data_IF_416747438724
#
_entry.id   IF_416747438724
#
_cell.length_a   1.000
_cell.length_b   1.000
_cell.length_c   1.000
_cell.angle_alpha   90.00
_cell.angle_beta   90.00
_cell.angle_gamma   90.00
#
_symmetry.space_group_name_H-M   'P 1'
#
loop_
_entity.id
_entity.type
_entity.pdbx_description
1 polymer ?
#
# COMPACT_ATOMS: atom_id res chain seq x y z
N UNK A 1 -1.96 -15.44 -5.99
CA UNK A 1 -2.82 -15.38 -4.86
C UNK A 1 -3.14 -14.01 -4.24
N UNK A 2 -4.39 -13.68 -4.03
CA UNK A 2 -5.21 -12.31 -3.17
C UNK A 2 -5.60 -12.53 -2.29
N UNK A 3 -4.77 -12.31 -1.10
CA UNK A 3 -5.41 -12.45 0.45
C UNK A 3 -6.24 -11.41 0.97
N UNK A 4 -7.59 -11.00 1.04
CA UNK A 4 -8.19 -9.59 1.28
C UNK A 4 -8.38 -10.04 2.97
N UNK A 5 -8.38 -9.12 3.71
CA UNK A 5 -9.23 -9.17 5.29
C UNK A 5 -10.17 -8.66 5.22
N UNK A 6 -10.95 -8.52 6.32
CA UNK A 6 -12.33 -7.56 6.72
C UNK A 6 -12.45 -6.27 5.91
N UNK A 7 -13.88 -6.14 5.51
CA UNK A 7 -13.87 -4.58 5.03
C UNK A 7 -13.24 -4.02 4.12
N UNK A 8 -12.09 -4.86 3.68
CA UNK A 8 -11.15 -3.72 2.75
C UNK A 8 -12.07 -3.28 1.59
N UNK A 9 -11.35 -2.06 1.70
CA UNK A 9 -11.92 -1.05 0.17
C UNK A 9 -11.43 -0.72 -0.96
N UNK A 10 -11.28 -0.82 -2.32
CA UNK A 10 -10.72 -1.11 -3.54
C UNK A 10 -11.85 -0.14 -4.00
N UNK A 11 -11.03 0.65 -4.70
CA UNK A 11 -12.07 1.77 -5.38
C UNK A 11 -11.32 1.79 -6.55
N UNK A 12 -12.46 2.53 -8.00
CA UNK A 12 -12.04 2.12 -8.92
C UNK A 12 -10.75 2.74 -9.60
N UNK A 13 -10.45 2.27 -10.64
CA UNK A 13 -8.97 1.80 -11.53
C UNK A 13 -7.77 1.23 -10.72
N UNK A 14 -7.67 0.58 -9.60
CA UNK A 14 -6.79 -0.06 -8.93
C UNK A 14 -6.23 -1.20 -9.91
N UNK A 15 -5.37 -1.37 -9.52
CA UNK A 15 -4.63 -2.62 -10.27
C UNK A 15 -3.98 -3.46 -9.11
N UNK A 16 -4.23 -4.68 -8.76
CA UNK A 16 -3.48 -5.53 -7.63
C UNK A 16 -2.62 -6.26 -8.12
N UNK A 17 -1.04 -6.50 -8.40
CA UNK A 17 -0.50 -7.78 -9.09
C UNK A 17 -0.69 -9.17 -7.95
N UNK A 18 0.37 -9.80 -8.04
CA UNK A 18 0.12 -11.42 -7.47
C UNK A 18 0.96 -11.54 -6.73
N UNK A 19 0.32 -12.60 -5.49
CA UNK A 19 0.97 -12.03 -3.84
C UNK A 19 0.56 -11.10 -3.17
N UNK A 20 -0.26 -10.76 -3.26
CA UNK A 20 -0.67 -9.22 -2.24
C UNK A 20 -1.84 -9.85 -1.29
N UNK A 21 -1.17 -9.31 0.09
CA UNK A 21 -1.75 -9.40 1.42
C UNK A 21 -2.89 -8.14 1.79
N UNK A 22 -3.51 -8.03 1.61
CA UNK A 22 -4.60 -6.69 2.01
C UNK A 22 -4.79 -7.02 3.68
N UNK A 23 -4.48 -6.32 4.62
CA UNK A 23 -5.30 -6.45 6.23
C UNK A 23 -6.69 -6.13 6.58
N UNK A 24 -7.39 -6.24 7.69
CA UNK A 24 -8.22 -5.80 7.88
C UNK A 24 -8.54 -4.14 7.94
N UNK A 25 -9.77 -3.67 7.08
CA UNK A 25 -10.12 -2.21 6.84
C UNK A 25 -8.78 -1.52 5.89
N UNK A 26 -7.79 -2.20 5.21
CA UNK A 26 -7.18 -1.21 4.90
C UNK A 26 -8.00 -0.69 3.30
N UNK A 27 -7.85 0.54 2.66
CA UNK A 27 -8.30 0.91 1.89
C UNK A 27 -7.31 1.18 0.49
N UNK A 28 -7.63 1.30 -0.31
CA UNK A 28 -7.04 1.87 -1.95
C UNK A 28 -7.74 2.32 -2.31
N UNK A 29 -7.39 3.72 -2.50
CA UNK A 29 -7.92 4.86 -2.87
C UNK A 29 -8.28 4.73 -4.96
N UNK A 30 -8.49 5.75 -5.55
CA UNK A 30 -8.90 5.44 -7.16
C UNK A 30 -7.61 5.39 -7.88
N UNK A 31 -7.25 4.55 -8.55
CA UNK A 31 -5.94 4.47 -9.22
C UNK A 31 -4.87 4.56 -8.80
N UNK A 32 -4.84 3.24 -7.19
CA UNK A 32 -3.87 2.56 -7.29
C UNK A 32 -3.13 1.40 -7.45
N UNK A 33 -2.17 1.50 -7.96
CA UNK A 33 -1.21 0.25 -8.45
C UNK A 33 -0.68 -0.22 -7.43
N UNK A 34 -0.57 -1.45 -7.00
CA UNK A 34 -0.18 -2.52 -6.12
C UNK A 34 0.38 -3.57 -7.12
N UNK A 35 2.15 -3.88 -7.23
CA UNK A 35 2.74 -4.81 -7.87
C UNK A 35 2.55 -6.21 -6.99
N UNK A 36 3.22 -6.88 -7.36
CA UNK A 36 3.91 -8.67 -6.64
C UNK A 36 3.96 -8.20 -5.60
N UNK A 37 3.51 -8.91 -4.40
CA UNK A 37 4.15 -9.44 -3.22
C UNK A 37 4.38 -8.00 -2.40
N UNK A 38 3.47 -7.38 -2.28
CA UNK A 38 3.21 -6.14 -1.81
C UNK A 38 1.84 -6.98 -0.33
N UNK A 39 2.23 -6.24 0.79
CA UNK A 39 1.43 -6.68 2.01
C UNK A 39 0.79 -5.13 2.87
N UNK A 40 0.02 -4.98 2.53
CA UNK A 40 -1.07 -3.84 3.16
C UNK A 40 -1.55 -4.01 4.26
N UNK A 41 -1.09 -3.11 5.36
CA UNK A 41 -1.30 -3.54 6.81
C UNK A 41 -2.47 -3.05 7.23
N UNK A 42 -3.40 -3.57 8.55
CA UNK A 42 -5.01 -3.03 9.05
C UNK A 42 -4.75 -1.61 8.57
N UNK A 43 -6.03 -1.10 8.29
CA UNK A 43 -6.36 0.41 8.43
C UNK A 43 -5.41 1.26 7.51
N UNK A 44 -4.23 0.60 6.94
CA UNK A 44 -3.67 1.52 6.25
C UNK A 44 -4.41 1.90 5.08
N UNK A 45 -3.98 3.49 4.64
CA UNK A 45 -4.82 3.99 3.86
C UNK A 45 -3.68 4.37 2.44
N UNK A 46 -4.01 3.93 0.78
CA UNK A 46 -3.06 4.40 0.47
C UNK A 46 -4.19 5.11 -0.52
N UNK A 47 -2.96 6.54 -0.87
CA UNK A 47 -3.70 7.47 -1.88
C UNK A 47 -3.94 7.70 -3.15
N UNK A 48 -4.98 8.06 -3.76
CA UNK A 48 -5.25 7.81 -4.88
C UNK A 48 -3.97 8.23 -6.03
N UNK A 49 -3.78 7.26 -7.27
CA UNK A 49 -2.35 7.59 -7.85
C UNK A 49 -1.73 6.75 -7.56
N UNK A 50 -1.43 6.25 -6.28
CA UNK A 50 -0.30 5.89 -5.94
C UNK A 50 0.31 4.45 -6.12
N UNK A 51 1.74 4.28 -6.49
CA UNK A 51 2.00 3.43 -6.99
C UNK A 51 3.02 2.42 -6.04
N UNK A 52 2.79 1.34 -5.54
CA UNK A 52 3.68 0.21 -4.71
C UNK A 52 4.55 -0.57 -5.27
N UNK A 53 5.72 -0.61 -5.49
CA UNK A 53 6.64 -1.21 -6.17
C UNK A 53 6.59 -3.00 -6.01
N UNK A 54 6.91 -3.54 -6.84
CA UNK A 54 6.94 -5.35 -6.29
C UNK A 54 8.22 -5.56 -5.42
N UNK A 55 7.41 -6.34 -4.51
CA UNK A 55 8.67 -6.60 -3.12
C UNK A 55 8.88 -8.16 -4.16
N UNK A 56 9.76 -9.36 -3.19
CA UNK A 56 10.06 -10.48 -3.75
C UNK A 56 9.21 -11.39 -2.73
N UNK A 57 9.57 -12.47 -3.43
CA UNK A 57 9.15 -14.22 -2.83
C UNK A 57 9.92 -14.01 -1.20
N UNK A 58 9.54 -13.93 -0.45
CA UNK A 58 10.08 -14.29 1.44
C UNK A 58 10.43 -12.77 1.74
N UNK A 59 10.07 -11.53 0.85
CA UNK A 59 10.45 -10.27 1.32
C UNK A 59 9.81 -9.01 0.76
N UNK A 60 8.06 -9.41 1.25
CA UNK A 60 7.76 -7.98 0.04
C UNK A 60 7.44 -6.80 0.35
N UNK A 61 7.20 -5.66 -0.06
CA UNK A 61 7.04 -4.72 0.80
C UNK A 61 5.72 -4.48 1.54
N UNK A 62 6.16 -3.87 2.67
CA UNK A 62 5.08 -3.69 3.49
C UNK A 62 5.01 -2.61 3.98
N UNK A 63 3.53 -2.38 3.87
CA UNK A 63 3.02 -1.01 4.27
C UNK A 63 2.41 -1.23 5.75
N UNK A 64 3.12 -0.78 7.03
CA UNK A 64 2.53 -0.98 8.08
C UNK A 64 1.28 -0.83 8.57
N UNK A 65 0.83 -1.10 9.85
CA UNK A 65 -0.83 -0.84 10.33
C UNK A 65 -1.07 0.50 10.38
N UNK A 66 -1.62 1.08 10.44
CA UNK A 66 -2.55 2.48 10.14
C UNK A 66 -1.46 3.78 9.51
N UNK A 67 -0.52 2.74 8.36
CA UNK A 67 0.03 3.96 7.92
C UNK A 67 -0.53 4.55 6.68
N UNK A 68 -0.09 5.51 6.30
CA UNK A 68 -0.93 6.45 4.64
C UNK A 68 0.32 6.77 4.06
N UNK A 69 -0.27 6.52 2.36
CA UNK A 69 0.26 6.78 1.62
C UNK A 69 -0.02 8.29 0.99
N UNK A 70 0.52 9.05 0.90
CA UNK A 70 -0.16 10.51 0.19
C UNK A 70 -0.62 10.14 -1.50
N UNK A 71 -1.04 10.92 -2.26
CA UNK A 71 -1.53 10.32 -3.41
C UNK A 71 -0.29 10.71 -4.38
N UNK A 72 -0.45 10.14 -5.52
CA UNK A 72 0.52 9.85 -6.81
C UNK A 72 1.86 9.46 -5.87
N UNK A 73 2.26 9.45 -4.95
CA UNK A 73 3.69 8.50 -4.38
C UNK A 73 4.21 7.52 -5.16
N UNK A 74 5.36 7.50 -4.79
CA UNK A 74 5.65 6.16 -5.78
C UNK A 74 6.71 5.47 -4.27
N UNK A 75 6.01 4.04 -3.56
CA UNK A 75 6.80 3.62 -2.67
C UNK A 75 7.97 2.57 -2.99
N UNK A 76 8.93 2.94 -2.92
CA UNK A 76 9.80 1.64 -3.19
C UNK A 76 10.74 1.58 -1.66
N UNK A 77 10.14 1.15 -0.73
CA UNK A 77 10.70 0.84 0.69
C UNK A 77 9.45 0.32 1.50
N UNK A 78 9.34 -0.74 2.44
CA UNK A 78 8.35 -0.84 3.40
C UNK A 78 8.20 0.25 4.25
N UNK A 79 7.35 1.15 4.33
CA UNK A 79 6.84 1.69 5.65
C UNK A 79 6.37 1.35 6.98
N UNK A 80 7.16 1.76 7.93
CA UNK A 80 6.77 1.57 9.15
C UNK A 80 5.42 1.68 9.42
N UNK A 81 4.55 1.20 11.06
CA UNK A 81 3.39 1.36 11.20
C UNK A 81 2.89 2.69 11.41
N UNK A 82 1.96 3.29 11.06
CA UNK A 82 1.52 4.83 11.86
C UNK A 82 2.56 6.16 11.43
N UNK A 83 2.99 6.07 10.57
CA UNK A 83 4.06 6.46 9.15
C UNK A 83 3.56 6.71 8.26
N UNK A 84 3.28 8.31 7.97
CA UNK A 84 2.77 8.86 6.56
C UNK A 84 4.06 9.12 5.67
N UNK A 85 3.76 8.57 4.46
CA UNK A 85 4.84 8.62 3.74
C UNK A 85 4.62 9.45 2.33
N UNK A 86 4.96 10.47 1.39
CA UNK A 86 4.58 11.21 0.01
C UNK A 86 6.01 11.42 -0.68
N UNK A 87 5.05 11.35 -1.92
CA UNK A 87 6.55 11.83 -2.99
C UNK A 87 6.82 10.81 -3.68
N UNK A 88 7.75 11.08 -4.72
CA UNK A 88 8.00 10.01 -5.21
C UNK A 88 9.79 10.32 -5.70
N UNK A 89 10.54 9.22 -4.83
CA UNK A 89 10.56 8.34 -4.23
C UNK A 89 9.79 8.70 -3.11
N UNK A 90 8.67 7.76 -2.44
CA UNK A 90 7.87 8.38 -0.95
C UNK A 90 9.28 8.36 -0.10
N UNK A 91 9.15 9.43 0.87
CA UNK A 91 9.61 9.70 1.77
C UNK A 91 8.59 10.12 3.35
N UNK A 92 9.46 9.77 4.22
CA UNK A 92 8.42 9.88 5.80
C UNK A 92 8.13 11.04 5.89
N UNK A 93 6.56 11.67 5.87
CA UNK A 93 6.61 13.17 6.57
C UNK A 93 6.94 13.49 8.05
N UNK A 94 7.82 14.43 8.40
CA UNK A 94 8.18 14.76 9.70
C UNK A 94 7.37 15.97 10.09
N UNK A 95 6.80 16.19 11.28
CA UNK A 95 5.95 16.45 11.82
C UNK A 95 6.46 17.06 13.18
#
# INVERSE_FOLDING_TARGET
>A
NISLGKHVQINLDCTIGHDVVMEDYATLAPGVHLSGYVHVGKRAYIGTGAVIINGIQGNPIVIGDDAVVGAGACVTQSIPPGETWVGVPARPIRK
#
